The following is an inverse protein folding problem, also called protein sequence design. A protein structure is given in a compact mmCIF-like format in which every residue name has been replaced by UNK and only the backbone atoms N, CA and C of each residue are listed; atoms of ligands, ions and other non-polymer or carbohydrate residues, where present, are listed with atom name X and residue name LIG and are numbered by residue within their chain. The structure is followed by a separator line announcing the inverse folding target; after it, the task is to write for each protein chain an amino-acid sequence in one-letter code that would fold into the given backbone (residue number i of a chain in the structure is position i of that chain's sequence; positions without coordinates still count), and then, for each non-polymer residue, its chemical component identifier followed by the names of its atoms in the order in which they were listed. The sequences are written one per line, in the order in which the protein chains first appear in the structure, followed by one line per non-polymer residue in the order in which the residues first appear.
data_IF_976993985239
#
_entry.id   IF_976993985239
#
_cell.length_a   1.000
_cell.length_b   1.000
_cell.length_c   1.000
_cell.angle_alpha   90.00
_cell.angle_beta   90.00
_cell.angle_gamma   90.00
#
_symmetry.space_group_name_H-M   'P 1'
#
loop_
_entity.id
_entity.type
_entity.pdbx_description
1 polymer ?
#
# COMPACT_ATOMS: atom_id res chain seq x y z
N UNK A 1 -12.94 -10.49 -4.88
CA UNK A 1 -13.46 -10.80 -5.96
C UNK A 1 -12.50 -10.09 -7.24
N UNK A 2 -12.33 -8.89 -7.33
CA UNK A 2 -11.93 -8.26 -8.46
C UNK A 2 -10.31 -8.25 -8.44
N UNK A 3 -9.67 -8.65 -7.47
CA UNK A 3 -8.20 -8.92 -7.33
C UNK A 3 -7.94 -10.12 -7.87
N UNK A 4 -8.41 -11.21 -7.78
CA UNK A 4 -8.77 -12.60 -7.96
C UNK A 4 -8.79 -12.82 -9.29
N UNK A 5 -9.80 -12.02 -9.95
CA UNK A 5 -10.08 -11.67 -11.53
C UNK A 5 -8.50 -11.38 -11.82
N UNK A 6 -8.26 -10.30 -11.39
CA UNK A 6 -7.06 -9.71 -11.51
C UNK A 6 -5.75 -10.40 -11.98
N UNK A 7 -5.93 -10.93 -10.40
CA UNK A 7 -4.47 -12.20 -10.37
C UNK A 7 -4.57 -13.31 -11.52
N UNK A 8 -6.11 -14.14 -12.18
CA UNK A 8 -6.11 -15.00 -13.06
C UNK A 8 -5.79 -14.69 -14.79
N UNK A 9 -6.52 -13.51 -14.58
CA UNK A 9 -5.82 -12.51 -16.01
C UNK A 9 -4.26 -12.22 -15.97
N UNK A 10 -3.76 -11.56 -15.09
CA UNK A 10 -2.12 -11.54 -15.12
C UNK A 10 -1.48 -13.28 -15.43
N UNK A 11 -1.94 -14.38 -14.48
CA UNK A 11 -2.01 -14.91 -14.59
C UNK A 11 -1.45 -15.56 -16.16
N UNK A 12 -2.96 -15.75 -16.73
CA UNK A 12 -3.07 -16.36 -18.11
C UNK A 12 -2.16 -15.71 -18.95
N UNK A 13 -2.09 -14.13 -19.01
CA UNK A 13 -1.61 -13.72 -19.74
C UNK A 13 -0.28 -13.17 -19.66
N UNK A 14 0.75 -14.09 -18.67
CA UNK A 14 2.16 -13.82 -18.39
C UNK A 14 2.90 -13.71 -19.59
N UNK A 15 2.80 -15.50 -20.43
CA UNK A 15 3.68 -15.79 -21.54
C UNK A 15 3.13 -14.69 -22.79
N UNK A 16 2.63 -14.42 -23.03
CA UNK A 16 2.49 -13.38 -24.30
C UNK A 16 2.91 -11.66 -23.59
N UNK A 17 2.49 -11.50 -22.58
CA UNK A 17 3.22 -10.41 -21.94
C UNK A 17 4.77 -10.13 -22.24
N UNK A 18 5.25 -11.20 -21.80
CA UNK A 18 6.88 -10.87 -21.69
C UNK A 18 7.57 -11.16 -23.44
N UNK A 19 6.58 -12.17 -24.29
CA UNK A 19 7.28 -12.00 -25.86
C UNK A 19 6.58 -10.72 -26.40
N UNK A 20 5.90 -9.55 -25.84
CA UNK A 20 5.99 -8.56 -26.52
C UNK A 20 6.65 -7.73 -26.47
N UNK A 21 7.69 -7.61 -25.23
CA UNK A 21 8.37 -6.54 -24.75
C UNK A 21 9.67 -7.35 -25.34
N UNK A 22 10.01 -8.43 -25.14
CA UNK A 22 11.17 -8.96 -25.12
C UNK A 22 11.25 -10.62 -25.70
N UNK A 23 10.93 -10.63 -27.27
CA UNK A 23 10.84 -11.95 -27.76
C UNK A 23 12.01 -12.48 -28.18
N UNK A 24 13.08 -12.08 -28.07
CA UNK A 24 14.18 -12.84 -28.56
C UNK A 24 15.06 -13.16 -27.25
N UNK A 25 14.66 -13.11 -26.06
CA UNK A 25 15.00 -13.14 -24.72
C UNK A 25 14.62 -14.79 -24.33
N UNK A 26 14.66 -16.08 -24.60
CA UNK A 26 13.97 -16.97 -24.34
C UNK A 26 14.57 -17.49 -22.65
N UNK A 27 15.40 -16.91 -22.08
CA UNK A 27 15.57 -17.16 -20.83
C UNK A 27 15.61 -16.19 -20.19
N UNK A 28 15.23 -14.95 -20.41
CA UNK A 28 15.04 -13.62 -19.67
C UNK A 28 13.37 -14.04 -19.62
N UNK A 29 12.26 -14.65 -20.30
CA UNK A 29 10.95 -14.93 -20.64
C UNK A 29 10.77 -16.19 -19.48
N UNK A 30 11.90 -17.09 -19.46
CA UNK A 30 11.37 -18.27 -18.58
C UNK A 30 11.80 -17.73 -17.02
N UNK A 31 12.38 -16.49 -16.61
CA UNK A 31 12.88 -15.96 -15.18
C UNK A 31 11.42 -15.41 -15.06
N UNK A 32 11.13 -14.51 -16.16
CA UNK A 32 10.03 -13.54 -15.76
C UNK A 32 8.59 -14.33 -15.73
N UNK A 33 7.87 -15.30 -16.52
CA UNK A 33 7.16 -16.14 -16.34
C UNK A 33 7.80 -16.76 -14.67
N UNK A 34 8.33 -17.09 -14.06
CA UNK A 34 8.63 -17.21 -12.73
C UNK A 34 8.41 -16.21 -11.57
N UNK A 35 8.83 -15.04 -12.01
CA UNK A 35 8.78 -13.88 -11.28
C UNK A 35 7.02 -14.20 -11.24
N UNK A 36 6.17 -13.88 -11.84
CA UNK A 36 4.99 -13.46 -11.98
C UNK A 36 3.96 -14.50 -11.62
N UNK A 37 4.15 -15.63 -12.01
CA UNK A 37 3.81 -16.98 -10.91
C UNK A 37 3.87 -16.69 -9.62
N UNK A 38 5.00 -16.67 -8.70
CA UNK A 38 5.06 -15.62 -7.89
C UNK A 38 4.25 -15.12 -7.27
N UNK A 39 4.23 -13.60 -7.97
CA UNK A 39 3.95 -12.31 -7.93
C UNK A 39 2.17 -12.35 -7.57
N UNK A 40 1.87 -12.99 -8.51
CA UNK A 40 0.29 -13.32 -8.62
C UNK A 40 -0.18 -14.27 -7.19
N UNK A 41 0.16 -14.31 -6.69
CA UNK A 41 0.06 -15.06 -5.36
C UNK A 41 0.10 -14.12 -3.83
N UNK A 42 0.38 -13.14 -4.81
CA UNK A 42 0.98 -11.76 -3.60
C UNK A 42 -0.40 -10.52 -4.05
N UNK A 43 -0.77 -10.81 -5.18
CA UNK A 43 -2.05 -9.39 -5.55
C UNK A 43 -3.18 -9.94 -4.38
N UNK A 44 -3.55 -10.19 -4.39
CA UNK A 44 -5.35 -10.81 -3.30
C UNK A 44 -4.45 -9.98 -2.19
N UNK A 45 -3.19 -10.25 -1.52
CA UNK A 45 -2.87 -9.41 -0.29
C UNK A 45 -2.26 -7.75 -0.75
N UNK A 46 -1.74 -7.40 -1.94
CA UNK A 46 -1.09 -6.27 -2.11
C UNK A 46 -3.06 -5.49 -2.23
N UNK A 47 -3.88 -5.74 -2.96
CA UNK A 47 -5.01 -5.33 -2.81
C UNK A 47 -6.16 -5.49 -1.63
N UNK A 48 -5.29 -5.95 -0.50
CA UNK A 48 -6.31 -5.74 0.65
C UNK A 48 -5.53 -4.81 1.10
N UNK A 49 -4.23 -4.48 1.25
CA UNK A 49 -3.43 -3.37 1.86
C UNK A 49 -4.01 -2.33 1.13
N UNK A 50 -4.09 -2.11 -0.21
CA UNK A 50 -4.23 -1.00 -0.85
C UNK A 50 -6.23 -0.49 -0.41
N UNK A 51 -7.10 -1.46 -0.48
CA UNK A 51 -8.37 -1.10 0.03
C UNK A 51 -8.16 -0.83 1.81
N UNK A 52 -7.34 -1.28 2.88
CA UNK A 52 -7.60 -0.82 4.12
C UNK A 52 -6.77 0.52 4.09
N UNK A 53 -5.66 0.83 3.34
CA UNK A 53 -4.78 2.32 3.03
C UNK A 53 -5.87 3.20 2.78
N UNK A 54 -6.60 2.97 1.96
CA UNK A 54 -7.23 3.90 1.06
C UNK A 54 -8.89 4.41 2.18
N UNK A 55 -9.11 3.23 2.99
CA UNK A 55 -9.90 3.73 4.10
C UNK A 55 -9.94 4.83 4.87
N UNK A 56 -8.29 4.52 5.24
CA UNK A 56 -7.39 5.55 6.29
C UNK A 56 -7.69 6.58 5.60
N UNK A 57 -7.18 6.65 4.93
CA UNK A 57 -7.02 7.72 4.11
C UNK A 57 -8.03 8.64 3.76
N UNK A 58 -9.51 8.02 3.55
CA UNK A 58 -10.76 8.55 2.86
C UNK A 58 -11.15 9.11 4.51
N UNK A 59 -11.05 8.29 5.73
CA UNK A 59 -11.04 9.06 6.97
C UNK A 59 -10.68 10.13 7.36
N UNK A 60 -9.68 10.85 6.94
CA UNK A 60 -9.18 11.72 7.29
C UNK A 60 -7.26 11.58 7.77
N UNK A 61 -7.45 9.72 8.35
CA UNK A 61 -5.88 9.04 9.16
C UNK A 61 -5.02 8.92 8.31
N UNK A 62 -4.16 9.93 8.01
CA UNK A 62 -2.87 9.76 6.96
C UNK A 62 -1.89 9.60 7.51
N UNK A 63 -1.82 9.46 8.83
CA UNK A 63 -0.41 9.05 9.09
C UNK A 63 0.19 7.46 9.56
N UNK A 64 -0.97 7.05 9.86
CA UNK A 64 -1.55 5.52 10.36
C UNK A 64 -0.46 4.42 8.48
N UNK A 65 -1.55 5.13 7.90
CA UNK A 65 -0.95 4.17 6.43
C UNK A 65 0.08 4.41 5.67
N UNK A 66 0.77 6.06 6.09
CA UNK A 66 2.24 6.15 5.92
C UNK A 66 3.00 5.67 6.84
N UNK A 67 3.03 5.17 7.81
CA UNK A 67 3.71 4.84 8.63
C UNK A 67 3.87 3.11 8.38
N UNK A 68 2.79 2.33 8.13
CA UNK A 68 3.00 1.24 7.40
C UNK A 68 3.27 0.93 6.07
N UNK A 69 3.09 1.89 5.37
CA UNK A 69 3.58 2.08 4.12
C UNK A 69 5.73 1.90 4.17
N UNK A 70 5.94 2.76 5.30
CA UNK A 70 6.90 3.19 5.08
C UNK A 70 7.97 1.95 5.85
N UNK A 71 7.32 1.39 6.64
CA UNK A 71 7.93 -0.02 7.25
C UNK A 71 7.70 -0.91 6.43
N UNK A 72 6.77 -1.43 5.74
CA UNK A 72 6.37 -2.52 4.53
C UNK A 72 7.65 -2.01 3.15
N UNK A 73 7.98 -1.17 3.37
CA UNK A 73 8.84 -0.73 2.29
C UNK A 73 10.17 -1.01 2.71
N UNK A 74 10.72 -0.17 4.24
CA UNK A 74 11.94 0.03 4.45
C UNK A 74 12.27 -1.19 5.42
N UNK A 75 11.37 -1.50 6.51
CA UNK A 75 11.89 -2.67 7.25
C UNK A 75 11.47 -3.68 6.93
N UNK A 76 10.85 -4.07 6.10
CA UNK A 76 10.60 -5.63 5.36
C UNK A 76 10.74 -5.74 4.49
N UNK A 77 10.70 -5.05 3.03
CA UNK A 77 10.84 -5.50 1.96
C UNK A 77 12.50 -5.22 1.82
N UNK A 78 13.18 -4.23 2.15
CA UNK A 78 14.55 -4.29 1.75
C UNK A 78 15.29 -5.47 2.48
N UNK A 79 15.11 -5.64 4.14
CA UNK A 79 15.89 -6.96 4.76
C UNK A 79 15.47 -7.95 3.87
N UNK A 80 14.26 -8.35 3.57
CA UNK A 80 13.90 -9.95 3.52
C UNK A 80 14.38 -10.11 1.88
N UNK A 81 14.64 -9.28 0.93
CA UNK A 81 14.69 -9.23 -0.77
C UNK A 81 16.08 -9.51 -0.19
N UNK A 82 17.02 -8.49 0.43
CA UNK A 82 18.41 -8.24 1.02
C UNK A 82 18.97 -10.14 1.22
N UNK A 83 17.93 -10.40 2.86
CA UNK A 83 18.51 -11.71 2.89
C UNK A 83 18.49 -12.89 2.18
N UNK A 84 17.03 -12.89 1.41
CA UNK A 84 16.58 -14.01 0.74
C UNK A 84 16.92 -13.95 -0.62
N UNK A 85 17.37 -12.57 -1.09
CA UNK A 85 18.19 -12.54 -2.38
C UNK A 85 19.79 -13.13 -2.56
N UNK A 86 20.02 -12.98 -1.35
CA UNK A 86 21.39 -13.97 -1.17
C UNK A 86 21.52 -14.87 -1.02
N UNK A 87 20.70 -15.89 -0.69
CA UNK A 87 20.65 -17.29 -0.63
C UNK A 87 20.02 -17.87 -1.41
N UNK A 88 19.44 -16.81 -2.58
CA UNK A 88 18.07 -17.81 -3.64
C UNK A 88 18.15 -16.93 -4.79
N UNK A 89 18.84 -15.99 -5.23
CA UNK A 89 19.38 -14.95 -6.25
C UNK A 89 17.90 -14.04 -6.53
N UNK A 90 17.61 -14.32 -7.63
CA UNK A 90 16.89 -13.23 -8.20
C UNK A 90 15.17 -14.02 -7.84
N UNK A 91 15.11 -15.13 -7.38
CA UNK A 91 13.95 -15.87 -6.60
C UNK A 91 13.56 -15.30 -5.63
N UNK A 92 15.09 -15.30 -4.89
CA UNK A 92 14.85 -14.89 -3.25
C UNK A 92 14.09 -13.24 -3.22
N UNK A 93 14.64 -12.24 -4.06
CA UNK A 93 13.84 -10.80 -3.95
C UNK A 93 12.32 -11.32 -4.23
N UNK A 94 11.85 -11.84 -4.93
CA UNK A 94 10.53 -12.23 -5.35
C UNK A 94 10.11 -12.60 -3.99
N UNK A 95 10.44 -13.44 -3.37
CA UNK A 95 9.69 -14.15 -2.19
C UNK A 95 10.14 -13.27 -0.93
N UNK A 96 11.11 -12.10 -0.91
CA UNK A 96 11.07 -11.30 -0.03
C UNK A 96 10.17 -10.33 -0.79
N UNK A 97 9.81 -9.42 -1.61
CA UNK A 97 8.39 -9.14 -1.58
C UNK A 97 7.26 -9.70 -1.22
N UNK A 98 7.45 -10.49 -1.64
CA UNK A 98 5.70 -11.50 -1.52
C UNK A 98 5.44 -11.61 -0.10
N UNK A 99 6.30 -11.94 1.20
CA UNK A 99 6.27 -11.81 2.53
C UNK A 99 6.30 -10.67 2.72
N UNK A 100 6.95 -9.65 2.10
CA UNK A 100 6.94 -8.20 2.80
C UNK A 100 4.84 -7.60 2.64
N UNK A 101 4.73 -7.81 1.34
CA UNK A 101 3.06 -7.82 1.35
C UNK A 101 2.35 -8.62 2.55
N UNK A 102 2.36 -9.98 2.34
CA UNK A 102 1.57 -10.95 3.16
C UNK A 102 1.71 -10.41 4.60
N UNK A 103 2.74 -10.26 5.25
CA UNK A 103 2.99 -9.27 6.54
C UNK A 103 2.33 -8.35 7.03
N UNK A 104 2.66 -7.34 5.92
CA UNK A 104 1.63 -5.76 5.93
C UNK A 104 0.20 -6.19 5.93
N UNK A 105 0.03 -7.52 4.90
CA UNK A 105 -1.73 -7.64 4.86
C UNK A 105 -2.24 -7.99 6.26
N UNK A 106 -1.39 -8.50 6.93
CA UNK A 106 -1.90 -8.88 8.48
C UNK A 106 -1.69 -8.01 9.37
N UNK A 107 -1.00 -7.26 9.19
CA UNK A 107 -0.96 -5.72 9.94
C UNK A 107 -1.82 -4.44 9.41
N UNK A 108 -2.40 -4.19 8.53
CA UNK A 108 -2.88 -3.65 7.85
C UNK A 108 -4.54 -3.77 8.54
N UNK A 109 -4.73 -5.58 8.32
CA UNK A 109 -5.84 -5.93 8.75
C UNK A 109 -6.21 -6.35 10.70
N UNK A 110 -5.21 -6.13 11.04
CA UNK A 110 -4.74 -5.49 13.03
C UNK A 110 -5.19 -4.43 12.99
N UNK A 111 -4.85 -3.40 12.44
CA UNK A 111 -5.46 -2.09 12.28
C UNK A 111 -6.84 -1.41 11.89
N UNK A 112 -6.89 -2.30 10.59
CA UNK A 112 -8.52 -1.55 10.43
C UNK A 112 -9.42 -3.10 11.83
N UNK A 113 -9.67 -3.86 12.47
CA UNK A 113 -10.27 -4.35 13.15
C UNK A 113 -9.72 -3.21 14.84
N UNK A 114 -9.20 -2.38 15.01
CA UNK A 114 -8.86 -1.50 16.06
C UNK A 114 -9.70 -0.92 15.70
N UNK A 115 -9.88 -0.31 15.05
CA UNK A 115 -11.12 0.29 14.84
C UNK A 115 -10.91 2.08 14.72
N UNK A 116 -9.18 2.18 14.86
CA UNK A 116 -8.71 3.71 14.96
C UNK A 116 -9.78 4.43 13.96
N UNK A 117 -9.83 3.96 12.66
CA UNK A 117 -10.45 4.93 11.51
C UNK A 117 -11.48 5.34 12.05
N UNK A 118 -12.22 4.95 13.16
CA UNK A 118 -13.86 5.72 13.19
C UNK A 118 -13.75 6.59 14.20
N UNK A 119 -12.27 7.34 14.08
CA UNK A 119 -12.44 8.35 14.97
C UNK A 119 -12.34 9.66 14.41
N UNK A 120 -13.44 10.72 14.74
CA UNK A 120 -13.66 12.01 13.88
C UNK A 120 -11.62 12.30 14.22
N UNK A 121 -11.36 12.85 12.78
CA UNK A 121 -10.53 13.78 12.57
C UNK A 121 -10.78 15.10 12.85
N UNK A 122 -11.50 15.69 12.15
CA UNK A 122 -12.59 16.72 12.39
C UNK A 122 -12.59 16.93 13.47
N UNK A 123 -11.90 17.98 14.35
CA UNK A 123 -11.86 18.94 15.95
C UNK A 123 -12.90 19.71 15.07
N UNK A 124 -14.02 20.19 15.44
CA UNK A 124 -15.13 20.97 15.08
C UNK A 124 -14.67 22.60 15.36
N UNK A 125 -14.15 23.18 14.39
CA UNK A 125 -13.78 24.45 14.80
C UNK A 125 -15.05 24.88 15.15
N UNK A 126 -14.90 25.42 16.23
CA UNK A 126 -16.04 26.20 17.49
C UNK A 126 -15.56 27.53 16.26
N UNK A 127 -15.86 27.92 15.98
CA UNK A 127 -16.01 29.68 15.01
C UNK A 127 -16.26 29.96 16.32
N UNK A 128 -15.03 30.67 17.13
CA UNK A 128 -15.40 31.67 18.22
C UNK A 128 -15.31 32.77 17.51
N UNK A 129 -16.67 32.97 17.28
CA UNK A 129 -16.80 34.41 16.44
C UNK A 129 -16.88 35.34 17.45
N UNK A 130 -15.54 35.87 17.73
CA UNK A 130 -15.35 36.78 18.40
C UNK A 130 -16.22 38.02 18.10
N UNK A 131 -16.91 38.69 18.82
CA UNK A 131 -18.11 39.61 18.86
C UNK A 131 -17.13 40.70 17.91
N UNK A 132 -17.42 41.16 16.71
CA UNK A 132 -16.78 42.44 15.80
C UNK A 132 -16.92 43.67 17.12
N UNK A 133 -15.37 44.20 16.84
CA UNK A 133 -14.94 45.06 17.65
C UNK A 133 -15.92 45.94 17.85
N UNK A 134 -16.40 46.29 18.95
CA UNK A 134 -17.05 47.64 19.24
C UNK A 134 -16.78 48.39 18.05
N UNK A 135 -17.51 49.72 17.29
CA UNK A 135 -17.41 50.40 16.38
C UNK A 135 -16.38 51.48 17.42
N UNK A 136 -15.54 52.12 16.89
CA UNK A 136 -15.00 53.06 17.31
C UNK A 136 -15.52 54.02 17.36
N UNK A 137 -15.81 54.33 18.83
CA UNK A 137 -17.02 55.49 19.16
C UNK A 137 -15.54 56.37 19.64
N UNK A 138 -15.20 57.58 18.98
CA UNK A 138 -14.38 59.03 19.55
C UNK A 138 -14.99 59.71 20.73
N UNK A 139 -14.66 59.79 21.41
CA UNK A 139 -15.17 59.89 22.87
C UNK A 139 -14.60 61.75 22.82
N UNK A 140 -15.82 62.23 22.21
CA UNK A 140 -16.07 63.54 22.14
C UNK A 140 -16.36 64.09 23.21
N UNK A 141 -15.71 65.09 23.69
CA UNK A 141 -15.34 65.71 25.03
C UNK A 141 -16.17 66.87 25.16
#
# INVERSE_FOLDING_TARGET
LITLLEAALVFALRIPLFKLFIPDRPDIIAEGIHFLTIFTLGIPFFGLIGAIMALFRGSGHNVQPMIVDMVRLWGLRIPLAYFLGNQFGSTGIWWGMALSNIITAIVALFFYFQGGWKKQVIHEYKETIQPAPSPFIPEEG
#
